data_IF_820553316173
#
_entry.id   IF_820553316173
#
_cell.length_a   1.000
_cell.length_b   1.000
_cell.length_c   1.000
_cell.angle_alpha   90.00
_cell.angle_beta   90.00
_cell.angle_gamma   90.00
#
_symmetry.space_group_name_H-M   'P 1'
#
loop_
_entity.id
_entity.type
_entity.pdbx_description
1 polymer ?
#
# COMPACT_ATOMS: atom_id res chain seq x y z
N UNK A 1 -6.59 -17.66 -22.04
CA UNK A 1 -6.70 -17.72 -20.78
C UNK A 1 -6.98 -16.03 -20.77
N UNK A 2 -8.67 -15.22 -20.67
CA UNK A 2 -8.15 -13.67 -21.20
C UNK A 2 -7.40 -12.85 -19.83
N UNK A 3 -6.94 -12.17 -19.99
CA UNK A 3 -5.23 -11.58 -19.17
C UNK A 3 -6.72 -11.12 -17.59
N UNK A 4 -7.78 -10.62 -17.64
CA UNK A 4 -8.68 -10.52 -16.36
C UNK A 4 -8.62 -11.59 -15.73
N UNK A 5 -8.56 -12.99 -15.58
CA UNK A 5 -8.83 -14.31 -15.72
C UNK A 5 -7.32 -14.56 -14.52
N UNK A 6 -6.63 -14.24 -15.51
CA UNK A 6 -5.59 -14.32 -14.57
C UNK A 6 -4.75 -13.01 -13.57
N UNK A 7 -5.32 -12.02 -13.91
CA UNK A 7 -5.33 -11.19 -13.12
C UNK A 7 -6.18 -11.03 -11.29
N UNK A 8 -7.30 -11.31 -11.73
CA UNK A 8 -8.28 -12.32 -10.42
C UNK A 8 -7.38 -13.40 -9.85
N UNK A 9 -7.11 -13.99 -10.73
CA UNK A 9 -6.18 -15.19 -9.87
C UNK A 9 -5.34 -14.76 -9.11
N UNK A 10 -4.52 -13.55 -9.27
CA UNK A 10 -3.46 -12.86 -8.65
C UNK A 10 -3.34 -11.91 -7.75
N UNK A 11 -4.81 -11.43 -8.09
CA UNK A 11 -4.83 -10.61 -6.60
C UNK A 11 -5.58 -11.59 -5.78
N UNK A 12 -6.28 -12.66 -5.52
CA UNK A 12 -6.84 -13.55 -5.25
C UNK A 12 -5.63 -14.26 -4.43
N UNK A 13 -4.87 -14.47 -4.27
CA UNK A 13 -3.39 -15.04 -4.20
C UNK A 13 -2.40 -13.91 -3.41
N UNK A 14 -2.18 -12.51 -3.90
CA UNK A 14 -1.23 -11.94 -3.36
C UNK A 14 -2.25 -10.93 -2.54
N UNK A 15 -3.52 -11.31 -2.46
CA UNK A 15 -4.47 -10.30 -1.06
C UNK A 15 -4.17 -11.01 0.14
N UNK A 16 -4.28 -12.36 0.44
CA UNK A 16 -3.76 -13.46 1.23
C UNK A 16 -3.05 -12.83 2.42
N UNK A 17 -1.92 -11.94 1.78
CA UNK A 17 -0.85 -11.61 2.72
C UNK A 17 -1.50 -10.06 3.54
N UNK A 18 -2.17 -9.23 3.03
CA UNK A 18 -2.67 -8.53 4.03
C UNK A 18 -2.82 -9.27 4.76
N UNK A 19 -4.34 -9.97 4.25
CA UNK A 19 -5.39 -10.43 4.99
C UNK A 19 -4.76 -11.77 5.98
N UNK A 20 -3.43 -12.18 6.30
CA UNK A 20 -2.98 -12.82 6.88
C UNK A 20 -2.42 -12.21 8.72
N UNK A 21 -2.27 -10.81 8.10
CA UNK A 21 -2.02 -9.67 9.33
C UNK A 21 -3.14 -9.06 9.79
N UNK A 22 -4.13 -9.94 9.32
CA UNK A 22 -5.50 -9.09 9.70
C UNK A 22 -5.52 -7.49 9.18
N UNK A 23 -5.15 -7.39 8.38
CA UNK A 23 -5.47 -6.22 7.33
C UNK A 23 -6.35 -6.59 6.51
N UNK A 24 -7.38 -7.74 6.31
CA UNK A 24 -8.06 -8.23 5.22
C UNK A 24 -9.44 -6.88 5.56
N UNK A 25 -9.84 -6.38 6.12
CA UNK A 25 -10.64 -5.51 6.17
C UNK A 25 -10.09 -4.22 5.13
N UNK A 26 -8.85 -3.68 5.21
CA UNK A 26 -8.43 -2.67 4.53
C UNK A 26 -8.12 -3.02 2.97
N UNK A 27 -7.59 -4.13 2.70
CA UNK A 27 -6.59 -4.70 1.81
C UNK A 27 -7.27 -6.09 1.01
N UNK A 28 -8.55 -6.26 1.70
CA UNK A 28 -8.80 -7.80 1.49
C UNK A 28 -9.24 -8.07 0.31
N UNK A 29 -8.94 -9.10 -0.76
CA UNK A 29 -10.42 -9.65 -1.95
C UNK A 29 -11.32 -9.41 -2.05
N UNK A 30 -12.08 -8.72 -3.54
CA UNK A 30 -13.74 -8.39 -3.61
C UNK A 30 -13.88 -8.83 -5.19
N UNK A 31 -14.79 -9.15 -5.54
CA UNK A 31 -15.52 -9.47 -6.68
C UNK A 31 -15.05 -8.14 -7.39
N UNK A 32 -14.98 -7.30 -7.34
CA UNK A 32 -15.03 -6.08 -7.62
C UNK A 32 -13.80 -5.11 -7.81
N UNK A 33 -12.63 -6.27 -7.01
CA UNK A 33 -10.91 -5.65 -7.13
C UNK A 33 -10.33 -5.55 -8.49
N UNK A 34 -10.71 -6.29 -9.18
CA UNK A 34 -10.43 -6.63 -10.63
C UNK A 34 -10.57 -5.08 -10.98
N UNK A 35 -12.49 -4.62 -11.21
CA UNK A 35 -13.03 -3.79 -11.75
C UNK A 35 -12.20 -2.24 -11.33
N UNK A 36 -11.88 -2.56 -9.87
CA UNK A 36 -11.48 -0.90 -9.41
C UNK A 36 -9.84 -0.53 -9.51
N UNK A 37 -8.97 -1.98 -9.79
CA UNK A 37 -7.70 -1.80 -10.56
C UNK A 37 -7.55 -1.07 -12.36
N UNK A 38 -8.90 -2.08 -13.07
CA UNK A 38 -8.51 -1.27 -14.38
C UNK A 38 -9.95 -0.75 -14.79
N UNK A 39 -10.72 -0.21 -14.72
CA UNK A 39 -12.09 0.68 -14.66
C UNK A 39 -12.65 0.44 -16.30
N UNK A 40 -13.36 -0.36 -16.65
CA UNK A 40 -13.63 -0.41 -17.95
C UNK A 40 -13.13 -0.62 -19.09
N UNK A 41 -11.39 -0.97 -19.22
CA UNK A 41 -10.73 -1.78 -20.08
C UNK A 41 -11.01 -3.18 -20.48
N UNK A 42 -11.31 -3.43 -21.62
CA UNK A 42 -11.55 -4.98 -22.29
C UNK A 42 -9.95 -5.23 -22.43
N UNK A 43 -8.77 -4.65 -22.31
CA UNK A 43 -7.59 -4.84 -22.55
C UNK A 43 -6.65 -4.30 -22.30
N UNK A 44 -6.03 -4.78 -21.14
CA UNK A 44 -4.30 -4.37 -20.20
C UNK A 44 -3.51 -4.38 -20.87
N UNK A 45 -2.57 -3.18 -21.24
CA UNK A 45 -1.20 -3.45 -21.98
C UNK A 45 -0.33 -3.23 -20.48
N UNK A 46 1.14 -3.86 -20.83
CA UNK A 46 1.88 -3.70 -19.87
C UNK A 46 2.18 -2.43 -19.33
N UNK A 47 2.16 -1.49 -20.36
CA UNK A 47 2.04 -0.01 -19.47
C UNK A 47 1.55 0.50 -18.72
N UNK A 48 0.03 0.72 -19.35
CA UNK A 48 -1.01 0.62 -18.26
C UNK A 48 -0.96 0.00 -16.92
N UNK A 49 -0.66 -1.56 -16.76
CA UNK A 49 -0.66 -2.45 -16.09
C UNK A 49 0.80 -2.29 -14.68
N UNK A 50 1.31 -1.77 -15.47
CA UNK A 50 2.73 -0.95 -14.44
C UNK A 50 2.33 0.47 -14.08
N UNK A 51 1.92 1.57 -14.77
CA UNK A 51 0.89 3.00 -14.50
C UNK A 51 0.12 2.52 -13.37
N UNK A 52 -0.83 1.00 -13.25
CA UNK A 52 -1.47 1.44 -12.22
C UNK A 52 -0.74 1.13 -10.90
N UNK A 53 -0.11 -0.19 -11.14
CA UNK A 53 0.70 -0.78 -9.75
C UNK A 53 1.63 0.59 -9.35
N UNK A 54 2.23 0.77 -9.81
CA UNK A 54 2.78 1.76 -9.73
C UNK A 54 2.95 3.34 -9.38
N UNK A 55 1.57 3.94 -9.48
CA UNK A 55 0.98 5.11 -9.14
C UNK A 55 1.09 5.38 -7.54
N UNK A 56 0.95 6.79 -7.85
CA UNK A 56 1.09 7.27 -6.57
C UNK A 56 0.16 7.32 -5.71
N UNK A 57 -1.35 6.72 -6.32
CA UNK A 57 -2.40 6.67 -5.41
C UNK A 57 -2.69 5.34 -6.28
N UNK A 58 -2.31 3.84 -5.99
CA UNK A 58 -2.65 2.87 -6.52
C UNK A 58 -3.99 2.21 -5.69
N UNK A 59 -4.99 2.00 -6.56
CA UNK A 59 -6.12 1.03 -5.85
C UNK A 59 -5.84 0.47 -4.87
N UNK A 60 -7.20 0.97 -3.47
CA UNK A 60 -6.83 0.27 -2.13
C UNK A 60 -6.21 -0.68 -2.34
N UNK A 61 -6.53 -1.81 -2.65
CA UNK A 61 -5.99 -3.39 -2.10
C UNK A 61 -4.63 -3.69 -2.73
N UNK A 62 -3.93 -2.48 -3.75
CA UNK A 62 -2.74 -2.27 -3.83
C UNK A 62 -1.79 -1.85 -3.49
N UNK A 63 -2.33 -1.04 -2.40
CA UNK A 63 -1.47 -0.04 -1.80
C UNK A 63 -0.49 -0.63 -0.58
N UNK A 64 -0.83 -1.81 -0.05
CA UNK A 64 0.19 -1.96 0.93
C UNK A 64 1.18 -2.56 0.04
N UNK A 65 1.68 -3.08 -1.16
CA UNK A 65 2.56 -3.58 -1.95
C UNK A 65 3.92 -2.63 -2.33
N UNK A 66 3.81 -1.16 -2.79
CA UNK A 66 4.59 0.01 -2.29
C UNK A 66 4.76 0.01 -1.02
N UNK A 67 3.76 0.47 0.16
CA UNK A 67 4.28 0.62 0.93
C UNK A 67 5.30 -0.47 1.94
N UNK A 68 5.13 -2.18 1.68
CA UNK A 68 5.93 -2.92 1.99
C UNK A 68 7.26 -2.35 1.46
N UNK A 69 7.72 -2.14 0.36
CA UNK A 69 8.81 -1.94 0.07
C UNK A 69 9.35 -0.44 0.53
N UNK A 70 8.68 0.67 0.87
CA UNK A 70 8.99 1.93 1.55
C UNK A 70 8.94 1.37 3.37
N UNK A 71 8.37 0.25 3.67
CA UNK A 71 9.00 -0.32 5.03
C UNK A 71 9.76 -0.66 5.35
N UNK A 72 10.31 -1.63 4.44
CA UNK A 72 11.41 -2.24 4.49
C UNK A 72 12.77 -1.14 3.95
N UNK A 73 12.24 0.35 3.03
CA UNK A 73 13.41 0.97 3.19
C UNK A 73 13.65 1.66 4.18
N UNK A 74 12.52 2.27 4.91
CA UNK A 74 13.11 3.41 5.82
C UNK A 74 13.33 2.23 7.35
N UNK A 75 13.26 1.17 7.36
CA UNK A 75 13.31 -0.13 8.71
C UNK A 75 14.41 0.70 9.35
N UNK A 76 15.15 0.89 8.88
CA UNK A 76 17.08 1.00 9.84
C UNK A 76 17.33 2.37 9.77
N UNK A 77 16.19 3.51 9.45
CA UNK A 77 16.66 5.10 9.35
C UNK A 77 16.30 5.42 10.98
N UNK A 78 17.31 6.21 11.68
CA UNK A 78 16.61 6.70 13.06
C UNK A 78 16.54 8.35 12.40
N UNK A 79 15.81 8.76 13.55
CA UNK A 79 15.50 10.33 14.10
C UNK A 79 15.68 10.63 15.55
N UNK A 80 16.70 11.46 15.80
CA UNK A 80 16.79 11.95 16.62
C UNK A 80 15.87 13.09 17.24
N UNK A 81 14.79 12.52 17.50
CA UNK A 81 13.68 13.85 17.35
C UNK A 81 12.11 12.79 18.63
N UNK A 82 11.85 13.30 19.37
CA UNK A 82 11.08 13.32 20.32
C UNK A 82 9.24 12.73 19.48
N UNK A 83 8.45 11.46 19.92
CA UNK A 83 7.53 11.43 19.65
C UNK A 83 6.58 11.76 20.02
N UNK A 84 5.69 12.93 19.69
CA UNK A 84 4.36 13.96 20.47
C UNK A 84 3.79 12.84 21.51
N UNK A 85 3.28 11.94 21.23
CA UNK A 85 2.44 10.65 21.20
C UNK A 85 2.75 9.90 22.52
N UNK A 86 3.99 9.21 22.42
CA UNK A 86 4.24 8.36 23.50
C UNK A 86 5.49 8.92 24.11
N UNK A 87 6.28 9.89 23.65
CA UNK A 87 7.21 10.29 24.21
C UNK A 87 8.70 10.12 23.94
N UNK A 88 8.80 9.07 23.54
CA UNK A 88 10.13 8.08 22.99
C UNK A 88 10.86 9.26 22.00
N UNK A 89 12.27 9.39 23.01
CA UNK A 89 13.36 10.21 22.81
C UNK A 89 13.51 10.26 21.13
N UNK A 90 13.48 9.01 20.49
CA UNK A 90 13.70 8.74 19.32
C UNK A 90 12.97 7.52 18.47
N UNK A 91 13.19 7.97 17.52
CA UNK A 91 12.09 6.49 16.11
C UNK A 91 12.77 6.49 15.01
N UNK A 92 12.55 5.05 15.09
CA UNK A 92 13.16 4.45 13.95
C UNK A 92 11.75 3.76 12.70
N UNK A 93 12.57 4.00 11.71
CA UNK A 93 11.07 3.71 10.81
C UNK A 93 10.99 4.80 10.05
N UNK A 94 9.28 5.10 9.60
CA UNK A 94 8.72 6.17 9.56
C UNK A 94 8.42 7.31 10.24
N UNK A 95 8.70 8.25 10.26
CA UNK A 95 8.13 9.67 10.85
C UNK A 95 7.12 10.10 10.10
N UNK A 96 5.91 10.82 11.07
CA UNK A 96 4.70 11.43 10.38
C UNK A 96 4.69 12.73 11.27
N UNK A 97 5.13 13.98 10.36
CA UNK A 97 4.72 15.22 10.53
C UNK A 97 3.66 15.92 10.31
N UNK A 98 2.66 16.12 11.55
CA UNK A 98 1.88 16.49 11.02
C UNK A 98 1.88 18.42 10.15
N UNK A 99 1.60 18.23 8.84
CA UNK A 99 1.32 19.42 8.04
C UNK A 99 0.77 20.67 9.20
N UNK A 100 -0.49 20.98 9.61
CA UNK A 100 -1.23 21.97 10.64
C UNK A 100 -0.82 22.09 11.87
N UNK A 101 -0.49 21.24 12.27
CA UNK A 101 0.37 21.28 13.74
C UNK A 101 1.51 21.83 13.75
N UNK A 102 1.91 22.67 15.10
CA UNK A 102 3.24 23.10 15.29
C UNK A 102 3.95 21.84 15.74
N UNK A 103 5.14 21.77 15.32
CA UNK A 103 6.19 20.39 15.46
C UNK A 103 5.42 19.45 16.19
N UNK A 104 4.57 18.79 15.67
CA UNK A 104 3.52 17.52 15.82
C UNK A 104 4.00 16.83 14.84
N UNK A 105 4.38 15.39 15.82
CA UNK A 105 5.29 14.42 14.90
C UNK A 105 4.97 13.06 15.72
N UNK A 106 4.93 12.02 14.91
CA UNK A 106 4.85 10.74 15.19
C UNK A 106 5.75 9.37 14.65
#
# INVERSE_FOLDING_TARGET
IPIFSKFDQFLKEVLKLPTAVFEGPSFGYTEHSVRTCFPQQKKVMLNTFLDTMMADAPPQCLVWLPLMHRLAHVENVFHPVECSYCRCESMMGFRYRCQQCHNYQL
#
